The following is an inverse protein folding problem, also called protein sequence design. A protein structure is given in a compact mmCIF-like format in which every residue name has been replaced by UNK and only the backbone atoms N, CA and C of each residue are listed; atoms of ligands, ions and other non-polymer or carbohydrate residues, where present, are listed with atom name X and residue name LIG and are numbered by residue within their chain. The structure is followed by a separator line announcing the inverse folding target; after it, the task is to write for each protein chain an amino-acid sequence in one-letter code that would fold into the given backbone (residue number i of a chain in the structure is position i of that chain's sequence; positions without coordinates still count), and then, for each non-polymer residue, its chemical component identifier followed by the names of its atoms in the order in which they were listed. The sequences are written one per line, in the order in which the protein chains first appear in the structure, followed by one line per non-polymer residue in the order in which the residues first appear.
data_IF_019622229045
#
_entry.id   IF_019622229045
#
_cell.length_a   1.000
_cell.length_b   1.000
_cell.length_c   1.000
_cell.angle_alpha   90.00
_cell.angle_beta   90.00
_cell.angle_gamma   90.00
#
_symmetry.space_group_name_H-M   'P 1'
#
loop_
_entity.id
_entity.type
_entity.pdbx_description
1 polymer ?
#
# COMPACT_ATOMS: atom_id res chain seq x y z
N UNK A 1 27.37 -6.32 -28.63
CA UNK A 1 26.16 -6.62 -27.79
C UNK A 1 25.86 -7.33 -27.00
N UNK A 2 26.71 -6.58 -25.81
CA UNK A 2 26.81 -8.19 -24.55
C UNK A 2 25.70 -8.71 -23.99
N UNK A 3 25.14 -9.40 -23.73
CA UNK A 3 24.24 -10.52 -23.24
C UNK A 3 24.01 -9.56 -21.96
N UNK A 4 22.76 -9.72 -21.45
CA UNK A 4 22.44 -9.54 -20.47
C UNK A 4 22.47 -10.07 -19.29
N UNK A 5 23.94 -9.96 -18.25
CA UNK A 5 23.67 -10.73 -17.29
C UNK A 5 22.62 -11.36 -16.66
N UNK A 6 22.66 -13.00 -16.17
CA UNK A 6 21.74 -13.44 -15.16
C UNK A 6 21.57 -12.85 -14.63
N UNK A 7 19.86 -12.02 -14.02
CA UNK A 7 19.74 -11.32 -12.80
C UNK A 7 19.92 -13.01 -11.72
N UNK A 8 20.53 -12.16 -10.87
CA UNK A 8 20.96 -13.20 -9.85
C UNK A 8 19.65 -13.56 -8.73
N UNK A 9 19.10 -14.80 -8.88
CA UNK A 9 18.33 -15.07 -8.30
C UNK A 9 18.85 -15.45 -6.91
N UNK A 10 18.76 -14.41 -5.93
CA UNK A 10 18.60 -15.45 -4.69
C UNK A 10 17.59 -16.00 -3.48
N UNK A 11 17.81 -16.91 -3.34
CA UNK A 11 17.01 -17.80 -2.31
C UNK A 11 16.32 -17.29 -1.49
N UNK A 12 14.95 -17.42 -1.28
CA UNK A 12 14.62 -16.53 0.03
C UNK A 12 14.90 -17.31 1.42
N UNK A 13 15.31 -18.32 1.27
CA UNK A 13 16.12 -19.33 2.42
C UNK A 13 17.04 -18.63 3.07
N UNK A 14 18.11 -17.83 2.22
CA UNK A 14 19.37 -17.32 2.51
C UNK A 14 18.89 -16.59 3.69
N UNK A 15 17.67 -15.80 3.54
CA UNK A 15 17.20 -14.11 4.32
C UNK A 15 17.22 -15.01 5.97
N UNK A 16 17.91 -14.95 6.76
CA UNK A 16 17.71 -15.01 8.31
C UNK A 16 17.49 -14.14 8.88
N UNK A 17 15.93 -13.72 9.65
CA UNK A 17 15.37 -12.83 10.17
C UNK A 17 15.55 -12.87 11.71
N UNK A 18 16.17 -12.00 12.62
CA UNK A 18 16.77 -12.70 14.11
C UNK A 18 15.99 -12.68 15.09
N UNK A 19 14.31 -11.95 14.02
CA UNK A 19 13.35 -11.70 15.14
C UNK A 19 11.92 -12.89 14.85
N UNK A 20 11.36 -13.54 15.57
CA UNK A 20 10.12 -14.33 15.31
C UNK A 20 8.97 -13.29 14.37
N UNK A 21 8.40 -13.63 13.27
CA UNK A 21 7.19 -12.88 12.72
C UNK A 21 6.00 -13.43 14.23
N UNK A 22 5.19 -12.15 14.61
CA UNK A 22 4.17 -12.22 15.28
C UNK A 22 3.13 -11.38 15.03
N UNK A 23 2.45 -11.44 14.00
CA UNK A 23 1.02 -10.65 13.51
C UNK A 23 0.03 -10.16 14.23
N UNK A 24 -0.47 -9.21 14.31
CA UNK A 24 -1.37 -8.51 15.11
C UNK A 24 -2.44 -9.43 15.18
N UNK A 25 -3.05 -9.69 16.63
CA UNK A 25 -4.36 -10.66 16.35
C UNK A 25 -5.59 -10.16 15.60
N UNK A 26 -5.57 -9.08 15.62
CA UNK A 26 -6.52 -7.97 14.90
C UNK A 26 -6.30 -8.23 13.41
N UNK A 27 -5.51 -9.04 13.14
CA UNK A 27 -5.51 -8.52 11.05
C UNK A 27 -6.17 -8.98 10.64
N UNK A 28 -7.03 -9.95 10.86
CA UNK A 28 -8.49 -10.66 9.48
C UNK A 28 -9.33 -9.53 10.15
N UNK A 29 -10.05 -8.79 11.29
CA UNK A 29 -10.23 -7.80 10.94
C UNK A 29 -10.19 -6.88 10.55
N UNK A 30 -9.24 -6.00 10.47
CA UNK A 30 -8.68 -5.41 9.87
C UNK A 30 -8.73 -5.38 8.39
N UNK A 31 -8.53 -6.59 7.89
CA UNK A 31 -8.65 -6.85 6.42
C UNK A 31 -9.87 -6.56 5.80
N UNK A 32 -11.01 -6.78 6.83
CA UNK A 32 -12.27 -6.28 6.63
C UNK A 32 -12.26 -5.07 6.67
N UNK A 33 -12.10 -4.32 7.59
CA UNK A 33 -12.24 -2.98 7.87
C UNK A 33 -11.73 -1.86 6.48
N UNK A 34 -10.15 -2.79 6.50
CA UNK A 34 -10.18 -2.01 5.07
C UNK A 34 -10.47 -1.78 3.86
N UNK A 35 -10.93 -3.11 3.04
CA UNK A 35 -11.50 -3.17 2.02
C UNK A 35 -13.05 -2.59 2.39
N UNK A 36 -13.97 -2.33 3.55
CA UNK A 36 -15.13 -1.26 3.27
C UNK A 36 -14.59 0.11 3.16
N UNK A 37 -13.25 0.55 3.98
CA UNK A 37 -12.78 1.73 3.76
C UNK A 37 -12.37 2.18 2.36
N UNK A 38 -11.72 1.25 1.45
CA UNK A 38 -11.36 1.63 0.61
C UNK A 38 -12.42 1.92 -0.38
N UNK A 39 -13.46 0.75 -0.66
CA UNK A 39 -14.33 0.77 -1.36
C UNK A 39 -15.28 1.81 -1.41
N UNK A 40 -16.19 2.33 0.25
CA UNK A 40 -16.96 3.47 0.20
C UNK A 40 -16.07 4.79 0.26
N UNK A 41 -15.08 4.73 -0.41
CA UNK A 41 -14.49 6.39 -0.65
C UNK A 41 -14.21 6.36 -2.48
N UNK A 42 -14.50 5.28 -2.78
CA UNK A 42 -14.51 4.92 -4.20
C UNK A 42 -13.42 4.61 -4.80
N UNK A 43 -12.08 4.22 -4.31
CA UNK A 43 -10.83 4.17 -4.44
C UNK A 43 -10.36 3.01 -5.02
N UNK A 44 -11.17 1.89 -5.61
CA UNK A 44 -10.89 0.77 -6.23
C UNK A 44 -11.53 0.84 -7.64
N UNK A 45 -11.73 1.95 -8.01
CA UNK A 45 -12.65 2.52 -9.10
C UNK A 45 -12.15 1.59 -10.36
N UNK A 46 -11.09 1.21 -10.76
CA UNK A 46 -10.77 0.24 -11.40
C UNK A 46 -10.16 -1.42 -11.57
N UNK A 47 -10.68 -2.29 -12.19
CA UNK A 47 -10.72 -3.83 -11.38
C UNK A 47 -9.58 -4.63 -11.71
N UNK A 48 -8.37 -3.76 -12.38
CA UNK A 48 -6.52 -4.30 -12.04
C UNK A 48 -6.37 -3.60 -10.94
N UNK A 49 -6.38 -1.94 -10.54
CA UNK A 49 -6.24 -1.46 -9.63
C UNK A 49 -6.69 -2.39 -7.95
N UNK A 50 -7.51 -3.05 -8.15
CA UNK A 50 -8.61 -3.43 -7.55
C UNK A 50 -8.25 -5.09 -7.33
N UNK A 51 -7.75 -5.64 -7.98
CA UNK A 51 -6.98 -7.19 -8.05
C UNK A 51 -5.57 -6.85 -7.56
N UNK A 52 -4.90 -5.62 -7.79
CA UNK A 52 -3.53 -5.75 -7.75
C UNK A 52 -3.62 -5.34 -5.75
N UNK A 53 -4.06 -3.98 -5.49
CA UNK A 53 -4.67 -3.82 -3.86
C UNK A 53 -5.12 -5.44 -3.22
N UNK A 54 -6.21 -5.92 -3.67
CA UNK A 54 -6.40 -7.50 -3.14
C UNK A 54 -5.24 -8.56 -2.81
N UNK A 55 -4.15 -8.24 -3.63
CA UNK A 55 -3.51 -9.21 -3.58
C UNK A 55 -2.00 -8.83 -2.57
N UNK A 56 -1.62 -7.30 -2.67
CA UNK A 56 -0.86 -7.35 -1.52
C UNK A 56 -1.21 -7.49 -0.35
N UNK A 57 -2.43 -7.57 -0.14
CA UNK A 57 -3.09 -7.98 1.47
C UNK A 57 -2.35 -6.78 2.40
N UNK A 58 -2.39 -5.76 1.90
CA UNK A 58 -2.23 -4.31 3.12
C UNK A 58 -2.82 -5.09 4.81
N UNK A 59 -3.47 -5.17 5.11
CA UNK A 59 -3.67 -6.15 6.66
C UNK A 59 -2.81 -6.89 7.25
N UNK A 60 -2.03 -7.69 6.25
CA UNK A 60 -1.28 -8.85 6.51
C UNK A 60 0.42 -8.06 6.59
N UNK A 61 0.66 -6.96 6.08
CA UNK A 61 1.34 -5.95 6.28
C UNK A 61 1.51 -5.34 7.44
N UNK A 62 0.23 -4.82 7.50
CA UNK A 62 -0.09 -3.89 8.65
C UNK A 62 0.33 -4.70 10.08
N UNK A 63 -0.27 -6.03 10.08
CA UNK A 63 -0.17 -6.88 11.63
C UNK A 63 1.44 -7.84 11.26
N UNK A 64 2.01 -7.45 10.36
CA UNK A 64 3.37 -8.13 10.82
C UNK A 64 4.50 -7.02 11.31
N UNK A 65 3.97 -5.66 10.73
CA UNK A 65 4.63 -4.26 11.07
C UNK A 65 4.28 -3.72 12.17
N UNK A 66 3.57 -3.72 12.40
CA UNK A 66 2.48 -3.62 13.95
C UNK A 66 1.98 -4.70 15.14
N UNK A 67 2.50 -4.97 15.53
CA UNK A 67 2.10 -6.57 15.81
C UNK A 67 1.54 -6.17 17.20
N UNK A 68 1.86 -4.91 17.46
CA UNK A 68 1.40 -4.09 19.33
C UNK A 68 0.68 -3.23 19.36
N UNK A 69 -0.01 -3.13 18.02
CA UNK A 69 -1.03 -1.89 17.82
C UNK A 69 -2.35 -2.31 18.41
N UNK A 70 -2.98 -1.04 19.06
CA UNK A 70 -4.59 -1.66 19.42
C UNK A 70 -5.10 -1.26 18.08
N UNK A 71 -6.06 -2.39 17.88
CA UNK A 71 -7.02 -2.85 17.08
C UNK A 71 -7.53 -1.62 16.00
N UNK A 72 -8.03 0.08 16.09
CA UNK A 72 -8.41 1.08 16.13
C UNK A 72 -6.92 1.25 15.05
N UNK A 73 -5.57 1.70 15.42
CA UNK A 73 -4.60 1.83 15.48
C UNK A 73 -3.45 0.99 14.01
N UNK A 74 -4.39 -0.34 14.03
CA UNK A 74 -3.94 -1.30 12.96
C UNK A 74 -4.96 -1.14 12.34
N UNK A 75 -6.15 -0.51 11.96
CA UNK A 75 -7.34 -0.53 11.13
C UNK A 75 -6.77 0.60 10.09
N UNK A 76 -6.03 2.14 11.12
CA UNK A 76 -5.71 3.13 10.44
C UNK A 76 -4.29 3.15 9.64
N UNK A 77 -3.68 2.30 10.45
CA UNK A 77 -2.03 1.95 9.56
C UNK A 77 -2.55 1.26 8.30
N UNK A 78 -3.53 0.12 8.13
CA UNK A 78 -3.99 -0.77 7.06
C UNK A 78 -4.37 -0.14 6.25
N UNK A 79 -5.16 1.34 6.53
CA UNK A 79 -6.10 2.26 5.54
C UNK A 79 -4.69 3.00 4.78
N UNK A 80 -3.83 3.68 5.79
CA UNK A 80 -3.10 4.51 4.97
C UNK A 80 -2.31 3.39 3.94
N UNK A 81 -1.90 2.61 4.22
CA UNK A 81 -1.06 1.77 3.48
C UNK A 81 -1.54 1.64 2.34
N UNK A 82 -3.25 0.98 2.51
CA UNK A 82 -4.21 0.77 1.37
C UNK A 82 -3.90 1.99 0.33
N UNK A 83 -4.50 3.02 1.00
CA UNK A 83 -4.21 4.27 0.01
C UNK A 83 -2.88 4.47 -0.68
N UNK A 84 -1.95 4.37 0.06
CA UNK A 84 -0.52 4.76 -0.36
C UNK A 84 -0.16 3.78 -1.97
N UNK A 85 -0.64 2.67 -1.53
CA UNK A 85 -0.35 1.37 -2.40
C UNK A 85 -1.43 1.38 -3.72
N UNK A 86 -2.52 2.39 -3.76
CA UNK A 86 -3.91 2.35 -4.66
C UNK A 86 -3.45 3.20 -5.42
N UNK A 87 -2.55 4.86 -5.06
CA UNK A 87 -2.05 5.65 -5.41
C UNK A 87 -0.86 5.36 -6.21
N UNK A 88 -0.06 4.89 -5.58
CA UNK A 88 1.20 4.09 -6.10
C UNK A 88 0.74 3.10 -7.65
N UNK A 89 -0.13 2.23 -7.26
CA UNK A 89 -0.55 1.64 -8.53
C UNK A 89 -1.31 2.73 -9.52
N UNK A 90 -1.75 3.39 -9.49
CA UNK A 90 -2.27 4.72 -10.35
C UNK A 90 -1.08 5.36 -11.12
N UNK A 91 0.07 5.59 -10.44
CA UNK A 91 0.97 6.14 -11.18
C UNK A 91 1.43 5.44 -12.04
N UNK A 92 1.97 3.81 -11.43
CA UNK A 92 2.54 2.96 -12.41
C UNK A 92 1.94 2.47 -13.41
N UNK A 93 0.50 2.38 -14.24
CA UNK A 93 -0.18 2.41 -14.60
C UNK A 93 -0.29 3.50 -15.74
N UNK A 94 -0.04 4.89 -15.22
CA UNK A 94 -0.10 6.10 -16.27
C UNK A 94 1.11 6.16 -16.99
N UNK A 95 0.64 6.02 -18.40
CA UNK A 95 1.91 5.78 -19.55
C UNK A 95 2.00 7.04 -19.91
N UNK A 96 3.62 7.48 -20.45
CA UNK A 96 4.07 8.55 -21.46
C UNK A 96 4.68 9.69 -20.62
N UNK A 97 4.61 10.85 -21.26
CA UNK A 97 5.57 12.13 -21.16
C UNK A 97 4.46 12.83 -19.80
N UNK A 98 3.16 12.20 -19.83
CA UNK A 98 2.48 13.14 -18.67
C UNK A 98 2.57 12.76 -17.41
N UNK A 99 2.99 11.92 -16.84
CA UNK A 99 3.47 11.10 -15.74
C UNK A 99 3.92 12.27 -14.15
N UNK A 100 4.60 13.33 -15.09
CA UNK A 100 5.70 14.03 -13.97
C UNK A 100 4.32 15.20 -13.63
N UNK A 101 3.48 15.53 -14.58
CA UNK A 101 2.45 16.63 -14.50
C UNK A 101 1.36 16.28 -13.54
N UNK A 102 1.03 14.90 -13.90
CA UNK A 102 0.19 14.29 -13.43
C UNK A 102 0.28 14.22 -11.79
N UNK A 103 1.44 13.27 -11.79
CA UNK A 103 1.92 13.35 -10.29
C UNK A 103 2.00 14.81 -9.35
N UNK A 104 2.42 15.72 -9.84
CA UNK A 104 2.79 17.18 -9.10
C UNK A 104 1.58 17.76 -8.88
N UNK A 105 0.35 17.72 -9.43
CA UNK A 105 -1.30 18.32 -9.65
C UNK A 105 -1.98 17.32 -8.70
N UNK A 106 -1.32 16.01 -8.48
CA UNK A 106 -2.34 15.21 -7.31
C UNK A 106 -1.88 15.47 -6.25
N UNK A 107 -0.20 15.59 -5.87
CA UNK A 107 0.26 16.06 -4.75
C UNK A 107 0.24 17.59 -3.97
N UNK A 108 -0.30 18.37 -4.67
CA UNK A 108 -0.97 19.35 -4.95
C UNK A 108 -1.75 19.85 -4.14
N UNK A 109 -3.23 19.11 -4.51
CA UNK A 109 -4.16 18.53 -4.40
C UNK A 109 -4.33 18.26 -2.70
N UNK A 110 -3.27 16.97 -2.43
CA UNK A 110 -2.95 16.47 -1.13
C UNK A 110 -2.59 17.77 0.01
N UNK A 111 -1.37 18.35 -0.44
CA UNK A 111 -1.10 19.37 0.52
C UNK A 111 -1.83 20.62 0.57
N UNK A 112 -2.69 21.11 -0.46
CA UNK A 112 -3.80 21.99 -0.36
C UNK A 112 -4.58 21.40 0.89
N UNK A 113 -5.54 19.86 0.67
CA UNK A 113 -6.29 19.15 2.10
C UNK A 113 -5.55 19.16 3.13
N UNK A 114 -4.40 19.10 3.14
CA UNK A 114 -3.68 18.91 4.58
C UNK A 114 -3.37 20.11 5.35
N UNK A 115 -3.35 21.55 4.42
CA UNK A 115 -3.31 23.28 4.40
C UNK A 115 -4.32 23.58 4.80
N UNK A 116 -5.36 23.26 4.26
CA UNK A 116 -6.64 23.66 4.84
C UNK A 116 -7.29 23.42 5.69
N UNK A 117 -6.84 22.16 6.48
CA UNK A 117 -7.30 21.25 7.36
C UNK A 117 -6.09 21.81 9.23
N UNK A 118 -5.62 22.66 8.74
CA UNK A 118 -4.46 23.18 10.00
C UNK A 118 -6.19 24.23 10.83
N UNK A 119 -5.96 23.37 11.71
CA UNK A 119 -7.14 23.75 13.20
C UNK A 119 -5.91 24.07 14.29
#
# INVERSE_FOLDING_TARGET
MDAPSPRQTWRPDALAYPWAARPNPATVATAHATERWVTAHGLLDDELVAARYRAVSVAALAGLTHPLAEPALLELVAALMGWIFIEDDRYDLADGSGRAALLAGRFDSWLDVLATRRV
#
